data_IF_624670293084
#
_entry.id   IF_624670293084
#
_cell.length_a   1.000
_cell.length_b   1.000
_cell.length_c   1.000
_cell.angle_alpha   90.00
_cell.angle_beta   90.00
_cell.angle_gamma   90.00
#
_symmetry.space_group_name_H-M   'P 1'
#
loop_
_entity.id
_entity.type
_entity.pdbx_description
1 polymer ?
#
# COMPACT_ATOMS: atom_id res chain seq x y z
N UNK A 1 4.27 20.70 3.43
CA UNK A 1 4.40 19.35 3.94
C UNK A 1 3.55 18.44 2.61
N UNK A 2 4.24 17.89 1.32
CA UNK A 2 3.50 16.63 0.58
C UNK A 2 3.22 15.42 1.50
N UNK A 3 2.22 15.25 1.81
CA UNK A 3 1.41 14.06 2.16
C UNK A 3 0.99 12.93 1.46
N UNK A 4 1.86 12.22 0.89
CA UNK A 4 1.75 11.16 0.33
C UNK A 4 -0.04 10.63 0.12
N UNK A 5 -0.76 10.54 -0.81
CA UNK A 5 -2.02 10.02 -1.00
C UNK A 5 -1.64 8.38 -1.18
N UNK A 6 -2.82 7.88 -0.41
CA UNK A 6 -2.94 6.35 -0.91
C UNK A 6 -3.16 5.86 -2.49
N UNK A 7 -2.49 5.16 -3.14
CA UNK A 7 -2.78 4.64 -4.09
C UNK A 7 -3.73 3.85 -4.21
N UNK A 8 -4.21 3.35 -3.12
CA UNK A 8 -5.53 2.75 -3.28
C UNK A 8 -6.70 3.56 -3.13
N UNK A 9 -7.20 3.92 -2.20
CA UNK A 9 -8.41 5.05 -1.55
C UNK A 9 -7.89 6.25 -2.27
N UNK A 10 -7.17 7.17 -2.55
CA UNK A 10 -6.66 7.81 -3.33
C UNK A 10 -6.54 9.20 -1.86
N UNK A 11 -6.99 8.71 -0.68
CA UNK A 11 -7.27 9.42 1.06
C UNK A 11 -5.90 10.20 1.39
N UNK A 12 -5.65 11.21 1.32
CA UNK A 12 -4.17 11.56 2.17
C UNK A 12 -3.58 10.72 3.27
N UNK A 13 -3.04 10.93 3.24
CA UNK A 13 -2.06 10.03 4.06
C UNK A 13 -1.90 10.68 5.69
N UNK A 14 -2.69 10.46 6.36
CA UNK A 14 -2.50 11.45 8.20
C UNK A 14 -1.66 10.97 8.70
N UNK A 15 -1.42 9.43 8.83
CA UNK A 15 -0.47 8.82 9.68
C UNK A 15 0.82 8.50 8.65
N UNK A 16 1.45 7.51 9.68
CA UNK A 16 2.49 6.45 9.06
C UNK A 16 1.69 4.97 8.29
N UNK A 17 1.82 5.50 7.20
CA UNK A 17 1.04 3.79 6.29
C UNK A 17 2.40 3.03 6.16
N UNK A 18 1.93 1.99 5.12
CA UNK A 18 2.46 0.99 4.45
C UNK A 18 3.06 1.48 3.33
N UNK A 19 4.43 0.90 3.42
CA UNK A 19 5.52 1.06 1.56
C UNK A 19 5.61 -0.22 0.97
N UNK A 20 4.66 -0.32 -0.25
CA UNK A 20 4.46 -1.96 -0.84
C UNK A 20 5.42 -1.42 -2.21
N UNK A 21 6.01 -2.73 -2.93
CA UNK A 21 6.38 -2.39 -4.22
C UNK A 21 5.93 -3.73 -4.76
N UNK A 22 5.61 -3.55 -5.83
CA UNK A 22 4.95 -4.65 -6.68
C UNK A 22 6.85 -5.46 -7.41
N UNK A 23 5.90 -6.87 -7.70
CA UNK A 23 7.14 -7.59 -8.53
C UNK A 23 7.67 -6.57 -9.62
N UNK A 24 8.96 -7.20 -9.62
CA UNK A 24 9.57 -6.11 -10.83
C UNK A 24 8.93 -6.51 -12.48
N UNK A 25 8.73 -5.62 -13.14
CA UNK A 25 8.69 -5.62 -14.60
C UNK A 25 9.48 -4.23 -14.92
N UNK A 26 10.30 -5.63 -16.28
CA UNK A 26 11.52 -5.15 -16.99
C UNK A 26 12.73 -4.61 -15.93
N UNK A 27 12.86 -4.89 -14.57
CA UNK A 27 13.90 -4.78 -13.29
C UNK A 27 13.77 -3.70 -13.16
N UNK A 28 12.21 -3.01 -12.95
CA UNK A 28 11.68 -1.55 -12.69
C UNK A 28 10.78 -2.27 -11.17
N UNK A 29 10.57 -1.84 -10.18
CA UNK A 29 9.51 -1.83 -9.31
C UNK A 29 8.78 -0.75 -9.00
N UNK A 30 7.54 -0.61 -8.89
CA UNK A 30 6.44 0.13 -8.76
C UNK A 30 6.48 0.24 -7.04
N UNK A 31 6.76 1.42 -6.76
CA UNK A 31 6.61 2.10 -4.95
C UNK A 31 5.25 2.80 -4.88
N UNK A 32 4.49 1.78 -4.11
CA UNK A 32 2.54 2.54 -3.40
C UNK A 32 2.74 2.84 -1.96
N UNK A 33 2.29 3.53 -1.59
CA UNK A 33 2.22 4.26 -0.62
C UNK A 33 0.65 4.29 -0.40
N UNK A 34 0.30 3.02 1.22
CA UNK A 34 -0.52 2.47 1.67
C UNK A 34 -1.23 2.81 2.94
N UNK A 35 -2.25 3.51 2.81
CA UNK A 35 -3.20 3.98 4.34
C UNK A 35 -2.99 2.31 5.23
N UNK A 36 -3.02 2.62 6.91
CA UNK A 36 -3.39 1.36 7.27
C UNK A 36 -5.06 0.82 7.01
N UNK A 37 -6.01 1.40 6.79
CA UNK A 37 -6.82 0.69 6.14
C UNK A 37 -7.05 0.05 5.13
N UNK A 38 -6.29 0.61 3.96
CA UNK A 38 -5.85 -0.48 2.95
C UNK A 38 -4.85 -1.17 3.03
N UNK A 39 -3.89 -1.39 3.76
CA UNK A 39 -3.40 -2.00 4.26
C UNK A 39 -3.67 -3.34 5.01
N UNK A 40 -4.67 -3.27 6.32
CA UNK A 40 -5.41 -4.61 6.87
C UNK A 40 -6.01 -5.10 5.75
N UNK A 41 -6.83 -4.84 4.41
CA UNK A 41 -7.77 -5.60 3.86
C UNK A 41 -6.78 -6.26 3.01
N UNK A 42 -5.71 -5.67 2.34
CA UNK A 42 -4.36 -6.47 1.67
C UNK A 42 -3.71 -7.83 2.82
N UNK A 43 -3.56 -7.65 4.27
CA UNK A 43 -3.54 -8.07 5.04
C UNK A 43 -4.59 -9.48 4.99
N UNK A 44 -5.71 -9.41 5.24
CA UNK A 44 -6.38 -10.03 5.69
C UNK A 44 -6.81 -10.92 4.36
N UNK A 45 -6.91 -10.53 2.98
CA UNK A 45 -6.56 -11.77 1.98
C UNK A 45 -5.69 -12.41 1.98
N UNK A 46 -4.31 -12.18 2.85
CA UNK A 46 -2.95 -12.84 2.72
C UNK A 46 -3.46 -13.81 3.68
N UNK A 47 -4.00 -13.64 4.53
CA UNK A 47 -4.50 -15.06 5.53
C UNK A 47 -5.07 -15.98 4.76
N UNK A 48 -3.69 -16.94 5.37
CA UNK A 48 -4.72 -18.24 4.89
C UNK A 48 -5.75 -18.93 5.68
N UNK A 49 -6.46 -19.41 4.98
CA UNK A 49 -7.89 -19.51 4.83
C UNK A 49 -7.70 -21.15 5.18
N UNK A 50 -7.27 -21.25 6.61
CA UNK A 50 -6.88 -22.63 7.16
C UNK A 50 -7.69 -23.13 8.09
#
# INVERSE_FOLDING_TARGET
MISPACDFCKKELEDFGGILFSPPENGLVRKLHVCRSCYSRIVDEFKPHR
#
